data_IF_856625041130
#
_entry.id   IF_856625041130
#
_cell.length_a   1.000
_cell.length_b   1.000
_cell.length_c   1.000
_cell.angle_alpha   90.00
_cell.angle_beta   90.00
_cell.angle_gamma   90.00
#
_symmetry.space_group_name_H-M   'P 1'
#
loop_
_entity.id
_entity.type
_entity.pdbx_description
1 polymer ?
#
# COMPACT_ATOMS: atom_id res chain seq x y z
N UNK A 1 -23.90 -2.47 -19.86
CA UNK A 1 -23.46 -1.93 -18.86
C UNK A 1 -22.69 -0.67 -18.20
N UNK A 2 -22.95 0.63 -18.10
CA UNK A 2 -21.57 1.49 -18.20
C UNK A 2 -20.60 0.57 -17.12
N UNK A 3 -19.69 0.71 -17.66
CA UNK A 3 -18.46 0.38 -16.07
C UNK A 3 -17.74 1.28 -15.43
N UNK A 4 -18.89 1.38 -14.34
CA UNK A 4 -18.57 2.21 -13.38
C UNK A 4 -17.75 2.67 -12.19
N UNK A 5 -16.67 3.21 -12.34
CA UNK A 5 -15.54 3.29 -11.32
C UNK A 5 -16.39 3.61 -9.98
N UNK A 6 -16.57 2.47 -9.13
CA UNK A 6 -17.14 2.69 -7.64
C UNK A 6 -15.76 3.18 -6.74
N UNK A 7 -14.38 3.10 -7.02
CA UNK A 7 -13.42 3.28 -5.86
C UNK A 7 -13.37 4.71 -5.65
N UNK A 8 -13.30 5.34 -3.98
CA UNK A 8 -13.30 6.75 -3.69
C UNK A 8 -12.38 7.34 -4.48
N UNK A 9 -11.77 8.76 -4.66
CA UNK A 9 -11.39 9.06 -5.22
C UNK A 9 -9.98 9.28 -4.61
N UNK A 10 -9.86 9.06 -3.21
CA UNK A 10 -8.90 9.52 -2.82
C UNK A 10 -7.58 8.00 -2.79
N UNK A 11 -8.54 6.68 -3.04
CA UNK A 11 -7.71 5.87 -3.61
C UNK A 11 -7.73 5.52 -4.87
N UNK A 12 -8.06 6.44 -5.68
CA UNK A 12 -7.62 6.09 -7.57
C UNK A 12 -6.20 6.41 -7.71
N UNK A 13 -5.29 7.24 -6.90
CA UNK A 13 -4.02 7.48 -6.94
C UNK A 13 -3.46 6.23 -7.24
N UNK A 14 -3.40 5.36 -6.51
CA UNK A 14 -2.52 4.01 -5.76
C UNK A 14 -3.02 3.09 -7.17
N UNK A 15 -4.36 2.81 -7.98
CA UNK A 15 -4.75 1.98 -8.85
C UNK A 15 -3.89 1.99 -9.98
N UNK A 16 -3.65 0.52 -10.27
CA UNK A 16 -2.70 0.54 -11.53
C UNK A 16 -1.38 1.10 -11.51
N UNK A 17 -0.54 1.38 -10.26
CA UNK A 17 0.85 1.51 -10.14
C UNK A 17 1.17 -0.33 -9.97
N UNK A 18 2.63 -0.36 -10.31
CA UNK A 18 3.43 -1.79 -10.37
C UNK A 18 2.88 -1.94 -8.62
N UNK A 19 2.86 -3.56 -8.48
CA UNK A 19 3.03 -4.40 -7.65
C UNK A 19 4.93 -4.02 -7.19
N UNK A 20 4.89 -4.65 -5.52
CA UNK A 20 5.91 -4.74 -5.37
C UNK A 20 6.41 -6.16 -4.81
N UNK A 21 7.16 -6.72 -5.54
CA UNK A 21 7.26 -8.49 -5.11
C UNK A 21 9.14 -8.40 -5.13
N UNK A 22 8.95 -9.10 -3.63
CA UNK A 22 10.43 -8.84 -2.99
C UNK A 22 10.71 -10.19 -2.08
N UNK A 23 11.90 -10.85 -2.24
CA UNK A 23 12.14 -11.99 -1.18
C UNK A 23 12.35 -11.94 0.22
N UNK A 24 12.09 -10.32 0.40
CA UNK A 24 11.90 -10.02 1.68
C UNK A 24 11.26 -8.81 2.38
N UNK A 25 10.58 -8.34 3.39
CA UNK A 25 9.76 -7.44 3.49
C UNK A 25 10.12 -5.87 2.94
N UNK A 26 9.24 -5.28 1.95
CA UNK A 26 9.83 -4.22 1.28
C UNK A 26 10.12 -2.96 2.13
N UNK A 27 9.45 -2.24 3.58
CA UNK A 27 9.40 -1.53 4.56
C UNK A 27 10.56 -2.20 6.10
N UNK A 28 10.62 -3.13 6.22
CA UNK A 28 12.08 -3.68 7.30
C UNK A 28 12.46 -4.68 6.87
N UNK A 29 13.10 -5.36 5.67
CA UNK A 29 13.56 -6.22 5.24
C UNK A 29 14.13 -7.50 5.99
N UNK A 30 12.75 -8.19 6.74
CA UNK A 30 12.36 -9.31 7.62
C UNK A 30 12.39 -10.26 5.93
N UNK A 31 12.84 -11.64 6.38
CA UNK A 31 12.72 -12.19 5.18
C UNK A 31 11.75 -13.23 5.48
N UNK A 32 11.01 -13.62 6.45
CA UNK A 32 10.33 -14.52 6.73
C UNK A 32 9.35 -14.18 8.00
N UNK A 33 7.85 -14.10 8.07
CA UNK A 33 7.09 -15.12 7.17
C UNK A 33 6.45 -13.73 6.34
N UNK A 34 6.33 -13.88 4.77
CA UNK A 34 6.03 -12.43 3.87
C UNK A 34 5.07 -12.83 3.09
N UNK A 35 3.87 -11.39 3.33
CA UNK A 35 2.82 -12.10 2.36
C UNK A 35 2.59 -10.81 1.57
N UNK A 36 1.31 -10.75 0.62
CA UNK A 36 0.91 -9.73 -0.57
C UNK A 36 0.13 -9.05 0.15
N UNK A 37 0.44 -7.69 0.62
CA UNK A 37 -0.36 -6.89 1.53
C UNK A 37 -1.21 -5.87 0.10
N UNK A 38 -2.17 -6.05 -0.21
CA UNK A 38 -3.20 -4.97 -0.65
C UNK A 38 -3.16 -3.49 -0.14
N UNK A 39 -2.69 -3.00 -0.97
CA UNK A 39 -2.52 -1.60 -0.70
C UNK A 39 -4.09 -0.73 -0.27
N UNK A 40 -4.46 -1.21 -1.92
CA UNK A 40 -5.85 -0.67 -1.71
C UNK A 40 -6.88 -1.86 -1.15
N UNK A 41 -8.01 -1.60 -0.42
CA UNK A 41 -8.30 -2.93 0.14
C UNK A 41 -9.28 -3.85 -0.67
N UNK A 42 -9.52 -5.11 -1.14
CA UNK A 42 -10.29 -5.55 -1.85
C UNK A 42 -11.26 -5.21 -2.12
N UNK A 43 -12.15 -4.74 -0.51
CA UNK A 43 -13.36 -4.50 -1.09
C UNK A 43 -13.18 -3.38 -1.30
N UNK A 44 -12.89 -2.08 -1.38
CA UNK A 44 -12.55 -1.11 -1.54
C UNK A 44 -13.54 -0.41 -2.95
N UNK A 45 -13.74 -1.27 -4.25
CA UNK A 45 -14.42 -0.84 -5.05
C UNK A 45 -13.62 -1.38 -6.37
N UNK A 46 -14.13 -0.55 -7.62
CA UNK A 46 -13.54 -1.31 -8.97
C UNK A 46 -12.58 0.37 -9.34
N UNK A 47 -11.89 0.35 -10.36
CA UNK A 47 -11.56 1.42 -11.16
C UNK A 47 -11.25 0.64 -12.33
N UNK A 48 -11.46 1.95 -13.97
CA UNK A 48 -11.55 0.75 -15.43
C UNK A 48 -10.65 2.33 -15.96
N UNK A 49 -9.57 1.52 -16.67
CA UNK A 49 -9.33 2.75 -17.72
C UNK A 49 -10.10 2.90 -18.93
N UNK A 50 -9.54 4.19 -19.60
CA UNK A 50 -10.09 4.56 -20.92
C UNK A 50 -10.38 3.45 -22.02
N UNK A 51 -9.61 1.96 -22.17
CA UNK A 51 -10.25 1.29 -22.67
C UNK A 51 -11.21 0.30 -21.72
N UNK A 52 -11.63 0.84 -20.72
CA UNK A 52 -12.58 -0.14 -19.64
C UNK A 52 -12.36 -1.20 -19.55
N UNK A 53 -10.45 -2.05 -19.57
CA UNK A 53 -9.98 -2.80 -19.07
C UNK A 53 -10.10 -2.20 -17.07
N UNK A 54 -10.38 -3.56 -16.31
CA UNK A 54 -9.90 -3.02 -15.06
C UNK A 54 -9.10 -2.82 -14.23
N UNK A 55 -8.67 -1.85 -13.92
CA UNK A 55 -7.05 -1.45 -12.93
C UNK A 55 -6.84 -2.19 -11.96
N UNK A 56 -6.26 -3.31 -12.06
CA UNK A 56 -5.52 -4.23 -10.98
C UNK A 56 -5.31 -2.92 -9.74
N UNK A 57 -5.42 -3.96 -8.29
CA UNK A 57 -4.97 -3.64 -6.85
C UNK A 57 -3.51 -3.76 -6.72
N UNK A 58 -2.52 -2.85 -6.57
CA UNK A 58 -1.42 -3.80 -6.09
C UNK A 58 -0.95 -3.88 -4.67
N UNK A 59 -0.06 -4.98 -5.09
CA UNK A 59 0.16 -5.49 -4.10
C UNK A 59 1.67 -5.30 -3.53
N UNK A 60 2.03 -5.07 -2.20
CA UNK A 60 3.59 -4.84 -1.34
C UNK A 60 3.71 -6.05 -0.83
N UNK A 61 5.12 -6.74 -1.19
CA UNK A 61 5.21 -7.54 0.49
C UNK A 61 5.69 -7.04 1.30
N UNK A 62 5.10 -7.60 2.68
CA UNK A 62 5.58 -7.27 3.56
C UNK A 62 5.87 -8.91 4.50
N UNK A 63 6.24 -8.41 5.74
CA UNK A 63 6.34 -9.11 7.01
C UNK A 63 4.92 -9.27 7.64
N UNK A 64 4.82 -10.91 7.64
CA UNK A 64 3.28 -10.99 8.53
C UNK A 64 2.60 -11.30 7.99
N UNK A 65 1.61 -11.50 7.91
CA UNK A 65 0.41 -12.62 7.23
C UNK A 65 -1.06 -11.70 8.23
N UNK A 66 -2.04 -11.71 7.23
CA UNK A 66 -3.67 -11.17 8.36
C UNK A 66 -3.02 -9.91 8.97
N UNK A 67 -4.16 -9.84 10.02
CA UNK A 67 -3.97 -8.66 11.15
C UNK A 67 -3.14 -9.09 12.68
N UNK A 68 -1.92 -9.65 11.70
CA UNK A 68 -1.10 -10.27 13.53
C UNK A 68 -0.08 -9.38 13.35
N UNK A 69 -0.21 -8.73 14.51
CA UNK A 69 0.56 -7.56 14.93
C UNK A 69 2.14 -7.70 15.26
N UNK A 70 2.31 -8.77 16.13
CA UNK A 70 3.30 -9.11 16.60
C UNK A 70 4.02 -10.62 16.34
N UNK A 71 5.17 -10.91 16.35
CA UNK A 71 5.90 -11.98 16.42
C UNK A 71 6.02 -12.96 17.58
N UNK A 72 6.22 -13.90 17.97
CA UNK A 72 6.99 -14.78 18.99
C UNK A 72 8.08 -14.10 20.05
N UNK A 73 8.99 -13.23 19.12
CA UNK A 73 9.87 -12.69 19.97
C UNK A 73 9.10 -11.06 20.27
N UNK A 74 7.89 -10.34 19.90
CA UNK A 74 7.31 -9.37 20.01
C UNK A 74 7.78 -8.38 19.21
N UNK A 75 8.55 -8.58 18.00
CA UNK A 75 8.74 -7.91 17.00
C UNK A 75 7.47 -7.63 16.00
N UNK A 76 7.07 -6.00 15.55
CA UNK A 76 5.92 -5.89 14.85
C UNK A 76 6.41 -6.80 13.73
N UNK A 77 5.17 -6.59 12.57
CA UNK A 77 4.93 -7.03 11.45
C UNK A 77 4.13 -6.25 10.84
N UNK A 78 5.03 -5.77 9.53
CA UNK A 78 4.54 -4.56 8.91
C UNK A 78 3.35 -5.01 8.29
N UNK A 79 2.64 -5.92 7.87
CA UNK A 79 1.31 -6.57 7.53
C UNK A 79 0.64 -6.17 8.51
N UNK A 80 0.28 -6.64 9.74
CA UNK A 80 -0.01 -6.12 10.98
C UNK A 80 -0.40 -4.83 11.37
N UNK A 81 0.82 -3.94 11.52
CA UNK A 81 1.10 -2.65 11.08
C UNK A 81 -0.28 -1.58 10.31
N UNK A 82 -0.09 -2.45 8.35
CA UNK A 82 -0.63 -2.18 7.82
C UNK A 82 -2.23 -2.18 7.98
N UNK A 83 -2.95 -3.35 8.65
CA UNK A 83 -4.21 -3.50 8.97
C UNK A 83 -4.45 -2.25 10.04
N UNK A 84 -3.35 -2.18 10.77
CA UNK A 84 -4.16 -1.50 12.49
C UNK A 84 -4.06 -0.17 12.04
N UNK A 85 -3.72 0.72 10.83
CA UNK A 85 -3.76 2.12 10.33
C UNK A 85 -1.83 2.15 10.66
N UNK A 86 -1.67 1.77 11.12
CA UNK A 86 0.34 2.54 11.72
C UNK A 86 1.12 2.29 10.41
N UNK A 87 0.99 1.74 9.33
CA UNK A 87 1.20 2.16 8.31
C UNK A 87 0.66 2.24 6.97
N UNK A 88 1.17 3.31 5.92
CA UNK A 88 0.28 3.72 5.25
C UNK A 88 1.47 4.14 3.73
N UNK A 89 0.80 3.46 3.16
CA UNK A 89 1.18 3.44 1.46
C UNK A 89 0.56 4.54 0.36
N UNK A 90 1.58 5.61 0.15
CA UNK A 90 1.34 6.20 -1.39
C UNK A 90 2.00 5.97 -2.24
N UNK A 91 1.82 6.38 -3.67
CA UNK A 91 2.66 6.58 -4.61
C UNK A 91 2.81 7.99 -4.93
N UNK A 92 4.18 8.50 -4.73
CA UNK A 92 5.04 9.70 -5.06
C UNK A 92 4.96 9.62 -6.76
N UNK A 93 4.33 10.53 -7.57
CA UNK A 93 5.03 11.09 -8.81
C UNK A 93 6.34 11.42 -9.18
N UNK A 94 6.97 10.93 -9.87
CA UNK A 94 8.57 11.62 -10.01
C UNK A 94 8.64 12.77 -10.59
N UNK A 95 9.32 13.58 -10.53
CA UNK A 95 9.89 15.24 -11.12
C UNK A 95 10.18 14.94 -12.41
N UNK A 96 9.21 14.92 -13.44
CA UNK A 96 10.03 15.15 -14.98
C UNK A 96 10.14 13.70 -15.54
N UNK A 97 9.67 14.02 -17.02
CA UNK A 97 9.33 13.14 -18.31
C UNK A 97 10.13 11.48 -18.14
N UNK A 98 10.98 11.75 -17.32
CA UNK A 98 12.23 10.36 -17.43
C UNK A 98 12.09 9.50 -16.05
N UNK A 99 11.40 9.91 -14.73
CA UNK A 99 11.33 9.29 -13.83
C UNK A 99 10.22 8.70 -13.27
N UNK A 100 9.89 7.34 -13.51
CA UNK A 100 8.61 7.04 -13.07
C UNK A 100 8.15 7.48 -11.60
N UNK A 101 6.85 7.90 -11.38
CA UNK A 101 6.71 7.81 -9.91
C UNK A 101 7.12 6.71 -8.85
N UNK A 102 7.03 6.73 -7.72
CA UNK A 102 7.83 5.41 -6.93
C UNK A 102 6.99 5.47 -5.51
N UNK A 103 6.87 3.95 -4.95
CA UNK A 103 5.52 4.10 -3.62
C UNK A 103 6.87 4.15 -2.58
N UNK A 104 5.73 5.32 -1.44
CA UNK A 104 6.47 5.44 -0.31
C UNK A 104 5.70 5.34 0.72
N UNK A 105 6.27 4.86 1.70
CA UNK A 105 5.38 4.21 3.08
C UNK A 105 5.76 5.20 4.28
N UNK A 106 4.65 4.95 5.09
CA UNK A 106 4.53 5.97 6.41
C UNK A 106 4.23 4.98 7.63
N UNK A 107 4.68 4.89 8.32
CA UNK A 107 4.38 4.26 9.78
C UNK A 107 4.32 5.14 10.71
N UNK A 108 3.42 5.13 11.30
CA UNK A 108 2.97 5.91 12.56
C UNK A 108 2.96 5.33 13.81
N UNK A 109 2.84 5.49 15.23
CA UNK A 109 3.13 5.32 16.40
C UNK A 109 1.42 5.18 16.74
N UNK A 110 0.57 5.91 16.48
CA UNK A 110 -0.61 5.42 16.46
C UNK A 110 -1.44 4.78 15.44
N UNK A 111 -2.93 4.30 15.36
CA UNK A 111 -3.70 4.30 14.30
C UNK A 111 -4.18 5.50 13.97
N UNK A 112 -4.20 5.88 12.21
CA UNK A 112 -4.88 7.34 12.11
C UNK A 112 -5.57 7.16 10.94
N UNK A 113 -6.56 7.65 9.85
CA UNK A 113 -6.72 7.54 8.76
C UNK A 113 -5.95 7.83 7.65
N UNK A 114 -6.49 7.43 6.49
CA UNK A 114 -5.14 7.69 5.50
C UNK A 114 -5.16 8.78 4.78
N UNK A 115 -5.92 9.97 5.43
CA UNK A 115 -5.99 11.01 4.85
C UNK A 115 -5.28 11.99 5.99
N UNK A 116 -5.10 11.40 7.23
CA UNK A 116 -4.65 12.15 8.46
C UNK A 116 -2.83 11.84 7.69
N UNK A 117 -2.76 10.72 7.68
CA UNK A 117 -1.52 10.05 6.70
C UNK A 117 -0.83 10.76 5.48
N UNK A 118 -1.64 11.27 4.99
CA UNK A 118 -1.27 11.91 4.26
C UNK A 118 -0.82 13.30 4.20
N UNK A 119 -1.57 13.96 5.16
CA UNK A 119 -1.16 15.38 5.94
C UNK A 119 0.36 15.15 6.59
N UNK A 120 0.92 14.34 7.04
CA UNK A 120 2.19 13.92 7.78
C UNK A 120 3.16 13.46 6.96
N UNK A 121 4.40 14.53 7.58
CA UNK A 121 5.43 14.15 7.01
C UNK A 121 6.77 12.77 7.25
N UNK A 122 7.22 12.93 6.44
CA UNK A 122 8.15 11.58 7.08
C UNK A 122 8.41 10.10 6.34
N UNK A 123 7.57 10.29 5.27
CA UNK A 123 7.74 9.78 3.95
C UNK A 123 8.78 8.69 3.43
N UNK A 124 8.90 7.62 3.57
CA UNK A 124 9.91 7.30 2.89
C UNK A 124 9.95 6.07 1.72
N UNK A 125 11.21 5.93 0.90
CA UNK A 125 10.84 5.60 -0.25
C UNK A 125 10.75 3.79 0.18
N UNK A 126 10.09 2.87 -0.54
CA UNK A 126 10.22 1.39 -0.80
C UNK A 126 11.41 1.10 -1.46
#
# INVERSE_FOLDING_TARGET
>A
MARVTTLPAMLRPMMGKPSVKTPFCAVCGRPAPLNEHHVVRRGAGRMYDEDGRELQKPTITLCGFGNVLKDADGRTYCHGLAHAGRLHFRWAEGGGRACGGRWEYLATEEPCSYLDALEKKGWKRI
#
